data_IF_822219618597
#
_entry.id   IF_822219618597
#
_cell.length_a   1.000
_cell.length_b   1.000
_cell.length_c   1.000
_cell.angle_alpha   90.00
_cell.angle_beta   90.00
_cell.angle_gamma   90.00
#
_symmetry.space_group_name_H-M   'P 1'
#
loop_
_entity.id
_entity.type
_entity.pdbx_description
1 polymer ?
#
# COMPACT_ATOMS: atom_id res chain seq x y z
N UNK A 1 3.96 30.98 -5.13
CA UNK A 1 4.11 29.71 -6.10
C UNK A 1 3.87 28.33 -5.07
N UNK A 2 2.84 27.82 -4.82
CA UNK A 2 2.96 27.08 -3.79
C UNK A 2 1.66 26.29 -4.23
N UNK A 3 1.35 25.89 -5.52
CA UNK A 3 0.15 24.73 -5.55
C UNK A 3 1.33 23.07 -4.53
N UNK A 4 1.13 23.36 -3.77
CA UNK A 4 1.51 21.72 -2.89
C UNK A 4 0.63 20.73 -3.21
N UNK A 5 1.03 20.14 -3.99
CA UNK A 5 0.67 19.20 -5.14
C UNK A 5 0.40 18.12 -3.64
N UNK A 6 -0.57 17.58 -2.76
CA UNK A 6 -0.40 16.96 -1.86
C UNK A 6 -0.91 15.03 -2.70
N UNK A 7 0.03 15.46 -2.88
CA UNK A 7 0.69 13.81 -3.30
C UNK A 7 0.37 12.89 -2.45
N UNK A 8 -0.77 12.93 -1.50
CA UNK A 8 -1.13 11.33 -0.74
C UNK A 8 -0.67 10.73 -2.03
N UNK A 9 0.88 10.01 -2.32
CA UNK A 9 1.04 8.78 -2.89
C UNK A 9 0.09 7.75 -2.75
N UNK A 10 -0.38 7.74 -4.24
CA UNK A 10 -1.27 6.49 -4.01
C UNK A 10 -0.73 5.12 -3.68
N UNK A 11 -0.82 5.04 -2.09
CA UNK A 11 0.01 3.85 -1.82
C UNK A 11 -0.41 2.48 -2.69
N UNK A 12 -0.17 1.73 -3.76
CA UNK A 12 -0.08 1.16 -4.64
C UNK A 12 -1.43 0.22 -4.26
N UNK A 13 -1.29 -0.26 -2.90
CA UNK A 13 -1.63 -1.34 -2.15
C UNK A 13 -3.32 -0.83 -1.24
N UNK A 14 -4.23 -1.81 -0.96
CA UNK A 14 -5.01 -1.06 -0.29
C UNK A 14 -5.04 -0.40 0.95
N UNK A 15 -5.78 -0.09 1.35
CA UNK A 15 -6.17 0.58 2.86
C UNK A 15 -5.68 -0.42 3.47
N UNK A 16 -4.67 -0.42 4.98
CA UNK A 16 -4.28 -1.67 6.04
C UNK A 16 -3.82 -2.47 5.10
N UNK A 17 -2.96 -1.84 4.15
CA UNK A 17 -1.60 -2.78 3.36
C UNK A 17 -0.48 -1.58 2.93
N UNK A 18 0.63 -2.58 2.82
CA UNK A 18 1.62 -1.44 2.22
C UNK A 18 2.49 -2.35 1.95
N UNK A 19 3.35 -1.52 0.39
CA UNK A 19 4.02 -1.94 -0.40
C UNK A 19 5.44 -2.72 0.33
N UNK A 20 6.08 -3.56 0.40
CA UNK A 20 7.35 -4.32 0.94
C UNK A 20 7.62 -4.47 -0.36
N UNK A 21 7.66 -4.48 -1.80
CA UNK A 21 8.29 -4.34 -2.39
C UNK A 21 7.64 -4.80 -4.06
N UNK A 22 8.33 -4.56 -4.82
CA UNK A 22 7.70 -5.38 -6.54
C UNK A 22 7.59 -6.99 -6.37
N UNK A 23 6.54 -7.69 -7.29
CA UNK A 23 6.43 -9.20 -7.32
C UNK A 23 6.22 -9.13 -9.33
N UNK A 24 6.33 -10.04 -9.44
CA UNK A 24 6.01 -10.39 -10.97
C UNK A 24 4.62 -11.13 -10.69
N UNK A 25 3.66 -10.75 -11.50
CA UNK A 25 2.07 -11.40 -11.21
C UNK A 25 1.51 -11.30 -13.05
N UNK A 26 1.53 -12.70 -13.38
CA UNK A 26 0.67 -12.61 -14.62
C UNK A 26 1.69 -11.89 -15.70
N UNK A 27 3.21 -12.54 -15.59
CA UNK A 27 3.79 -11.57 -16.40
C UNK A 27 4.27 -9.92 -16.34
N UNK A 28 3.58 -9.34 -15.20
CA UNK A 28 3.38 -8.05 -15.39
C UNK A 28 4.15 -7.63 -13.81
N UNK A 29 4.76 -6.59 -13.41
CA UNK A 29 5.39 -6.09 -12.78
C UNK A 29 4.39 -5.61 -11.90
N UNK A 30 4.07 -6.01 -10.49
CA UNK A 30 2.92 -5.56 -9.64
C UNK A 30 3.59 -5.15 -8.63
N UNK A 31 3.15 -4.01 -7.82
CA UNK A 31 3.48 -3.92 -6.12
C UNK A 31 3.32 -4.99 -5.00
N UNK A 32 4.17 -5.49 -4.29
CA UNK A 32 3.95 -6.77 -2.91
C UNK A 32 2.94 -5.75 -1.79
N UNK A 33 1.65 -5.91 -2.06
CA UNK A 33 1.36 -5.40 -0.90
C UNK A 33 0.76 -6.41 -0.28
N UNK A 34 1.55 -6.13 1.58
CA UNK A 34 1.11 -6.69 2.47
C UNK A 34 -0.11 -6.41 3.41
N UNK A 35 -0.42 -7.02 4.32
CA UNK A 35 -1.00 -6.39 5.15
C UNK A 35 -0.46 -5.88 6.59
N UNK A 36 -1.11 -4.84 6.87
CA UNK A 36 -0.34 -3.99 7.82
C UNK A 36 -0.75 -5.20 9.25
N UNK A 37 0.18 -5.34 10.25
CA UNK A 37 -0.21 -5.69 11.36
C UNK A 37 -1.06 -4.98 12.13
N UNK A 38 -0.75 -3.62 12.31
CA UNK A 38 -1.54 -2.35 12.82
C UNK A 38 -3.00 -2.52 12.32
N UNK A 39 -3.49 -2.47 11.31
CA UNK A 39 -4.76 -3.05 11.31
C UNK A 39 -5.03 -4.03 11.10
N UNK A 40 -4.60 -5.15 11.72
CA UNK A 40 -5.26 -6.73 12.02
C UNK A 40 -5.12 -6.67 13.27
N UNK A 41 -4.88 -5.96 14.29
CA UNK A 41 -5.09 -5.80 15.66
C UNK A 41 -6.21 -5.07 16.21
N UNK A 42 -7.08 -4.52 15.35
CA UNK A 42 -8.25 -3.55 15.68
C UNK A 42 -9.76 -5.07 15.25
N UNK A 43 -9.15 -6.10 15.13
CA UNK A 43 -10.49 -6.70 15.28
C UNK A 43 -10.34 -7.94 15.86
N UNK A 44 -9.90 -8.14 16.99
CA UNK A 44 -9.65 -9.21 18.20
C UNK A 44 -9.87 -8.15 19.55
N UNK A 45 -11.47 -8.37 19.76
CA UNK A 45 -11.93 -7.99 20.94
C UNK A 45 -12.79 -9.27 21.02
#
# INVERSE_FOLDING_TARGET
MDNKKNEKKEDPCWNGYHQLGMKTKDSKKVPDCVPDEKAKTSKKK
#
